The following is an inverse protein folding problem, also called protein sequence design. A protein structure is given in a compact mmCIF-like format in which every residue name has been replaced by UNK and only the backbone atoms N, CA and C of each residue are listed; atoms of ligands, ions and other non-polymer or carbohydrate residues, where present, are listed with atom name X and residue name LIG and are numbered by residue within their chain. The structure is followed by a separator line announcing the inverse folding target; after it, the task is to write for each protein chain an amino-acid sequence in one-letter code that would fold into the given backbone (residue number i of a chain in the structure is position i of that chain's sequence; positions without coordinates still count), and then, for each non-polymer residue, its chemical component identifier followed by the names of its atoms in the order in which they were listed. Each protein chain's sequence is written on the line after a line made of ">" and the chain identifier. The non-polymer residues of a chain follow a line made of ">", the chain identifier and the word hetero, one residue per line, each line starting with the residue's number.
data_IF_360757599583
#
_entry.id   IF_360757599583
#
_cell.length_a   1.000
_cell.length_b   1.000
_cell.length_c   1.000
_cell.angle_alpha   90.00
_cell.angle_beta   90.00
_cell.angle_gamma   90.00
#
_symmetry.space_group_name_H-M   'P 1'
#
loop_
_entity.id
_entity.type
_entity.pdbx_description
1 polymer ?
#
# COMPACT_ATOMS: atom_id res chain seq x y z
N UNK A 1 -14.12 -1.76 -49.34
CA UNK A 1 -14.96 -1.15 -47.96
C UNK A 1 -13.38 -1.47 -46.99
N UNK A 2 -12.88 -0.01 -46.64
CA UNK A 2 -11.96 -0.27 -45.40
C UNK A 2 -12.83 0.31 -44.24
N UNK A 3 -12.90 -0.42 -43.09
CA UNK A 3 -13.64 -0.46 -41.80
C UNK A 3 -12.33 -0.03 -41.25
N UNK A 4 -12.04 1.70 -40.78
CA UNK A 4 -10.75 2.69 -40.37
C UNK A 4 -11.44 1.96 -38.82
N UNK A 5 -11.18 1.46 -38.16
CA UNK A 5 -10.93 1.07 -36.84
C UNK A 5 -10.03 2.16 -35.98
N UNK A 6 -10.10 3.29 -35.67
CA UNK A 6 -9.14 3.83 -34.90
C UNK A 6 -10.16 5.04 -33.71
N UNK A 7 -10.86 4.34 -32.88
CA UNK A 7 -11.28 4.98 -32.04
C UNK A 7 -9.48 5.23 -31.04
N UNK A 8 -9.83 6.26 -30.22
CA UNK A 8 -9.06 6.76 -29.33
C UNK A 8 -7.71 7.28 -29.59
N UNK A 9 -7.37 8.47 -29.83
CA UNK A 9 -6.64 9.51 -29.87
C UNK A 9 -6.96 10.62 -28.86
N UNK A 10 -6.47 9.75 -27.62
CA UNK A 10 -6.40 10.81 -26.44
C UNK A 10 -5.41 11.40 -26.09
N UNK A 11 -4.75 12.57 -26.66
CA UNK A 11 -3.01 13.17 -26.23
C UNK A 11 -3.31 13.21 -24.80
N UNK A 12 -2.37 12.30 -24.36
CA UNK A 12 -1.45 11.84 -23.01
C UNK A 12 -0.64 12.95 -22.56
N UNK A 13 -1.61 14.18 -22.09
CA UNK A 13 -1.48 14.91 -20.70
C UNK A 13 -0.69 13.98 -19.93
N UNK A 14 0.93 14.05 -20.02
CA UNK A 14 1.43 13.29 -19.17
C UNK A 14 1.31 13.63 -17.45
N UNK A 15 0.13 12.48 -17.08
CA UNK A 15 0.10 12.23 -15.98
C UNK A 15 1.33 10.91 -15.50
N UNK A 16 1.90 11.36 -14.07
CA UNK A 16 3.11 11.11 -13.73
C UNK A 16 2.14 10.10 -13.16
N UNK A 17 1.59 9.11 -13.82
CA UNK A 17 0.75 7.79 -12.99
C UNK A 17 1.74 6.87 -12.60
N UNK A 18 2.43 7.30 -11.14
CA UNK A 18 2.75 6.00 -10.38
C UNK A 18 1.67 5.34 -10.55
N UNK A 19 1.91 4.07 -10.89
CA UNK A 19 0.85 2.97 -10.61
C UNK A 19 1.88 2.07 -9.86
N UNK A 20 1.10 1.96 -8.69
CA UNK A 20 1.55 0.90 -7.64
C UNK A 20 0.89 0.02 -7.87
N UNK A 21 0.93 -1.33 -7.55
CA UNK A 21 0.22 -3.16 -7.56
C UNK A 21 -0.29 -3.15 -5.71
N UNK A 22 -0.28 -1.83 -5.24
CA UNK A 22 -0.79 -2.13 -3.85
C UNK A 22 -1.13 -0.66 -3.32
N UNK A 23 -2.34 -0.79 -2.79
CA UNK A 23 -2.54 0.38 -1.83
C UNK A 23 -2.00 0.60 -1.01
N UNK A 24 -1.88 1.99 -0.26
CA UNK A 24 -1.20 3.05 1.24
C UNK A 24 -2.10 1.78 1.88
N UNK A 25 -1.95 1.01 3.60
CA UNK A 25 -2.18 0.44 4.26
C UNK A 25 -2.66 1.74 5.12
N UNK A 26 -3.93 1.14 5.91
CA UNK A 26 -4.64 2.08 7.25
C UNK A 26 -4.05 1.57 8.31
N UNK A 27 -4.42 2.73 9.20
CA UNK A 27 -3.68 2.57 10.57
C UNK A 27 -3.91 1.34 11.19
N UNK A 28 -2.92 0.64 12.06
CA UNK A 28 -2.56 -0.54 12.61
C UNK A 28 -2.17 -1.80 11.76
N UNK A 29 -1.76 -1.12 9.98
CA UNK A 29 -1.14 -2.04 9.05
C UNK A 29 -0.01 -1.52 8.93
N UNK A 30 0.89 -2.27 8.19
CA UNK A 30 2.48 -2.29 8.08
C UNK A 30 2.39 -2.84 6.63
N UNK A 31 3.12 -2.46 5.76
CA UNK A 31 3.90 -2.99 4.34
C UNK A 31 4.55 -3.82 4.77
N UNK A 32 4.01 -5.30 3.71
CA UNK A 32 5.16 -6.11 3.69
C UNK A 32 5.01 -6.66 2.33
N UNK A 33 6.54 -6.28 2.05
CA UNK A 33 7.01 -6.79 1.08
C UNK A 33 7.01 -8.44 1.19
N UNK A 34 6.65 -9.16 -0.35
CA UNK A 34 6.73 -10.23 -0.54
C UNK A 34 8.93 -10.00 -0.88
N UNK A 35 9.16 -11.20 -0.86
CA UNK A 35 10.56 -11.43 -1.69
C UNK A 35 10.46 -11.25 -2.58
N UNK A 36 9.43 -12.19 -3.25
CA UNK A 36 9.17 -12.52 -5.01
C UNK A 36 8.87 -10.64 -5.49
N UNK A 37 8.34 -9.89 -5.03
CA UNK A 37 7.84 -8.67 -5.41
C UNK A 37 8.28 -7.65 -4.49
N UNK A 38 9.49 -7.03 -4.43
CA UNK A 38 10.14 -5.85 -3.86
C UNK A 38 9.40 -4.71 -4.29
N UNK A 39 8.49 -4.15 -5.53
CA UNK A 39 7.65 -3.79 -5.83
C UNK A 39 6.03 -3.48 -5.23
N UNK A 40 5.82 -4.51 -4.61
CA UNK A 40 4.12 -5.17 -4.19
C UNK A 40 4.19 -4.89 -2.69
N UNK A 41 3.49 -4.56 -1.83
CA UNK A 41 3.55 -5.22 -0.89
C UNK A 41 2.17 -5.40 -0.31
N UNK A 42 1.80 -5.77 0.99
CA UNK A 42 0.96 -6.35 1.42
C UNK A 42 0.63 -5.80 2.39
N UNK A 43 -0.51 -5.27 3.27
CA UNK A 43 -1.16 -4.49 4.61
C UNK A 43 -1.06 -5.63 5.39
N UNK A 44 -0.32 -5.72 6.46
CA UNK A 44 -0.09 -6.91 7.60
C UNK A 44 -0.57 -6.29 8.55
N UNK A 45 -1.77 -6.78 9.71
CA UNK A 45 -2.21 -6.05 10.44
C UNK A 45 -0.80 -6.48 12.15
N UNK A 46 -0.58 -5.03 12.99
CA UNK A 46 -0.08 -5.18 13.90
C UNK A 46 -0.70 -5.83 15.47
N UNK A 47 -2.23 -6.27 14.89
CA UNK A 47 -2.76 -6.80 16.32
C UNK A 47 -2.23 -5.79 17.57
N UNK A 48 -1.96 -6.62 18.27
CA UNK A 48 -1.76 -5.67 19.64
C UNK A 48 -0.33 -4.35 20.09
N UNK A 49 0.47 -4.12 18.35
CA UNK A 49 1.31 -3.73 18.42
C UNK A 49 1.04 -2.33 17.66
N UNK A 50 1.91 -1.45 18.54
CA UNK A 50 1.80 -0.46 17.68
C UNK A 50 2.39 -0.01 16.32
N UNK A 51 2.12 0.93 15.42
CA UNK A 51 2.75 1.03 13.93
C UNK A 51 3.81 2.04 13.98
N UNK A 52 5.14 1.90 13.83
CA UNK A 52 6.39 2.82 14.71
C UNK A 52 6.62 2.90 12.83
N UNK A 53 6.68 2.45 11.65
CA UNK A 53 7.32 2.89 11.02
C UNK A 53 5.93 2.21 9.50
N UNK A 54 6.29 2.46 8.59
CA UNK A 54 5.34 1.67 7.09
C UNK A 54 6.13 0.55 6.89
N UNK A 55 6.27 -0.20 7.66
CA UNK A 55 6.66 -1.50 7.69
C UNK A 55 7.11 -2.12 8.91
N UNK A 56 7.18 -1.57 9.90
CA UNK A 56 7.24 -1.94 11.52
C UNK A 56 6.31 -1.61 12.07
N UNK A 57 5.99 -3.27 12.59
CA UNK A 57 5.54 -2.66 14.05
C UNK A 57 6.13 -3.13 15.48
N UNK A 58 5.65 -2.04 16.24
CA UNK A 58 6.43 -2.28 17.39
C UNK A 58 5.42 -2.77 18.50
N UNK A 59 5.79 -3.87 19.25
CA UNK A 59 5.50 -4.32 20.32
C UNK A 59 5.55 -3.48 21.88
N UNK A 60 3.97 -3.46 22.42
CA UNK A 60 4.39 -2.73 23.57
C UNK A 60 4.49 -3.36 24.75
N UNK A 61 5.43 -2.86 25.42
CA UNK A 61 6.05 -3.60 26.62
C UNK A 61 4.25 -4.43 27.40
N UNK A 62 5.10 -5.03 27.97
CA UNK A 62 3.35 -5.63 28.88
C UNK A 62 3.02 -5.33 30.18
N UNK A 63 1.82 -5.32 29.40
CA UNK A 63 0.80 -4.24 30.71
C UNK A 63 0.50 -3.30 30.25
N UNK A 64 0.87 -2.98 28.54
CA UNK A 64 0.22 -1.40 27.99
C UNK A 64 -0.35 -2.16 26.65
N UNK A 65 -1.20 -1.79 25.85
CA UNK A 65 -2.50 -1.87 24.56
C UNK A 65 -2.20 -0.82 24.30
N UNK A 66 -2.16 -1.10 22.60
CA UNK A 66 -1.75 0.09 21.59
C UNK A 66 -3.24 1.46 21.47
N UNK A 67 -3.85 2.55 21.72
CA UNK A 67 -4.71 3.25 21.26
C UNK A 67 -5.45 2.67 20.01
N UNK A 68 -6.60 2.96 19.98
CA UNK A 68 -7.21 2.65 19.01
C UNK A 68 -6.66 2.81 17.25
N UNK A 69 -5.61 4.04 17.32
CA UNK A 69 -4.97 4.54 16.31
C UNK A 69 -3.41 3.51 15.85
N UNK A 70 -3.42 3.02 17.34
CA UNK A 70 -2.27 2.05 16.46
C UNK A 70 -1.10 2.74 16.85
N UNK A 71 -0.79 4.19 17.48
CA UNK A 71 -0.17 5.14 17.66
C UNK A 71 0.54 5.21 18.69
#
# INVERSE_FOLDING_TARGET
>A
SIIRFFSDQRPLEKLNVRRFCSESCKSGFVKKYTDDEKCCWKCHSCGDAIVLDETTCFTCPAGFWPNEDHT
#
